data_IF_899766076381
#
_entry.id   IF_899766076381
#
_cell.length_a   1.000
_cell.length_b   1.000
_cell.length_c   1.000
_cell.angle_alpha   90.00
_cell.angle_beta   90.00
_cell.angle_gamma   90.00
#
_symmetry.space_group_name_H-M   'P 1'
#
loop_
_entity.id
_entity.type
_entity.pdbx_description
1 polymer ?
#
# COMPACT_ATOMS: atom_id res chain seq x y z
N UNK A 1 -20.20 -2.71 -17.57
CA UNK A 1 -19.25 -2.32 -17.72
C UNK A 1 -18.14 -2.80 -16.74
N UNK A 2 -17.02 -3.58 -17.14
CA UNK A 2 -16.31 -3.97 -16.62
C UNK A 2 -15.28 -3.31 -16.42
N UNK A 3 -15.01 -2.50 -14.96
CA UNK A 3 -13.89 -1.73 -15.08
C UNK A 3 -12.64 -2.05 -14.79
N UNK A 4 -11.74 -1.39 -15.75
CA UNK A 4 -10.39 -2.10 -16.04
C UNK A 4 -9.54 -3.40 -15.74
N UNK A 5 -9.00 -3.81 -16.27
CA UNK A 5 -8.46 -4.70 -15.58
C UNK A 5 -6.65 -3.93 -14.92
N UNK A 6 -7.07 -3.83 -13.02
CA UNK A 6 -6.38 -3.11 -12.51
C UNK A 6 -5.03 -4.12 -12.62
N UNK A 7 -4.11 -3.82 -12.67
CA UNK A 7 -2.82 -4.30 -13.19
C UNK A 7 -2.33 -4.01 -11.86
N UNK A 8 -2.82 -4.64 -10.56
CA UNK A 8 -2.30 -3.96 -9.28
C UNK A 8 -0.45 -4.88 -9.11
N UNK A 9 0.37 -4.06 -9.27
CA UNK A 9 1.98 -5.25 -8.66
C UNK A 9 1.25 -5.63 -7.63
N UNK A 10 1.48 -6.83 -7.91
CA UNK A 10 2.00 -8.11 -6.71
C UNK A 10 3.50 -8.15 -6.61
N UNK A 11 4.24 -7.15 -6.59
CA UNK A 11 5.83 -7.07 -6.54
C UNK A 11 5.70 -5.94 -5.69
N UNK A 12 6.40 -5.62 -5.03
CA UNK A 12 6.65 -4.45 -3.72
C UNK A 12 8.32 -4.24 -4.49
N UNK A 13 8.29 -3.20 -5.33
CA UNK A 13 9.83 -2.61 -5.93
C UNK A 13 10.65 -2.39 -4.46
N UNK A 14 11.72 -1.99 -3.92
CA UNK A 14 12.74 -1.29 -3.04
C UNK A 14 12.38 0.17 -3.41
N UNK A 15 12.09 0.78 -4.69
CA UNK A 15 11.52 2.27 -4.87
C UNK A 15 9.81 2.25 -4.65
N UNK A 16 9.53 1.24 -4.56
CA UNK A 16 8.04 1.20 -4.09
C UNK A 16 7.68 1.22 -2.79
N UNK A 17 8.34 0.32 -2.07
CA UNK A 17 8.46 0.23 -0.85
C UNK A 17 9.44 1.57 -0.02
N UNK A 18 10.46 2.04 -0.38
CA UNK A 18 10.55 3.26 0.40
C UNK A 18 9.81 4.37 -0.12
N UNK A 19 8.55 4.78 -0.53
CA UNK A 19 7.54 5.06 -0.91
C UNK A 19 6.77 5.09 0.07
N UNK A 20 6.06 4.08 -0.19
CA UNK A 20 5.23 3.54 0.72
C UNK A 20 5.53 3.94 2.29
N UNK A 21 7.13 3.74 2.70
CA UNK A 21 7.28 3.91 4.14
C UNK A 21 7.01 5.46 4.28
N UNK A 22 7.08 6.29 3.51
CA UNK A 22 7.31 7.75 3.54
C UNK A 22 6.09 8.41 2.97
N UNK A 23 4.80 7.76 2.61
CA UNK A 23 3.66 8.19 2.22
C UNK A 23 2.83 7.94 3.17
N UNK A 24 2.62 6.52 3.81
CA UNK A 24 2.03 6.23 4.89
C UNK A 24 1.85 6.81 6.01
N UNK A 25 3.10 7.16 6.86
CA UNK A 25 2.59 8.32 8.15
C UNK A 25 2.43 9.24 8.18
N UNK A 26 2.17 9.58 6.47
CA UNK A 26 1.61 11.47 5.99
C UNK A 26 0.25 10.91 5.56
N UNK A 27 -0.66 10.07 5.93
CA UNK A 27 -1.87 9.72 4.98
C UNK A 27 -2.97 9.74 6.96
N UNK A 28 -3.63 10.88 7.14
CA UNK A 28 -4.80 10.53 7.82
C UNK A 28 -5.10 9.45 8.57
N UNK A 29 -5.79 8.76 6.75
CA UNK A 29 -6.63 7.47 6.71
C UNK A 29 -5.83 6.45 6.59
N UNK A 30 -4.95 5.29 7.08
CA UNK A 30 -4.21 4.14 6.67
C UNK A 30 -5.62 2.87 6.14
N UNK A 31 -5.96 2.69 5.39
CA UNK A 31 -6.68 1.28 5.26
C UNK A 31 -6.30 0.95 4.05
N UNK A 32 -6.14 -0.72 3.72
CA UNK A 32 -5.82 -0.95 2.10
C UNK A 32 -6.16 -0.53 1.08
N UNK A 33 -7.88 -0.01 0.93
CA UNK A 33 -8.56 0.70 -0.48
C UNK A 33 -7.66 1.95 -0.50
N UNK A 34 -7.08 2.46 0.24
CA UNK A 34 -6.24 3.78 0.08
C UNK A 34 -5.08 3.49 -0.27
N UNK A 35 -4.49 1.77 -0.05
CA UNK A 35 -2.86 1.50 -0.57
C UNK A 35 -3.05 1.15 -2.35
N UNK A 36 -4.15 0.89 -2.39
CA UNK A 36 -4.56 -0.10 -4.03
C UNK A 36 -5.14 1.24 -4.50
N UNK A 37 -5.64 2.30 -4.23
CA UNK A 37 -6.21 3.30 -5.28
C UNK A 37 -4.70 4.34 -5.45
N UNK A 38 -3.62 5.08 -4.27
CA UNK A 38 -2.97 4.99 -4.55
C UNK A 38 -1.40 4.74 -5.22
N UNK A 39 -1.20 3.23 -4.60
CA UNK A 39 -0.05 2.79 -5.17
C UNK A 39 -0.19 1.73 -5.98
N UNK A 40 -1.14 1.26 -6.47
CA UNK A 40 -1.60 0.38 -6.99
C UNK A 40 -1.01 -0.99 -6.56
N UNK A 41 -0.91 -1.29 -5.34
CA UNK A 41 -0.44 -2.25 -4.99
C UNK A 41 -2.15 -3.63 -4.51
N UNK A 42 -1.62 -4.74 -4.44
CA UNK A 42 -2.47 -5.96 -4.36
C UNK A 42 -2.76 -5.46 -2.65
N UNK A 43 -4.46 -5.79 -2.41
CA UNK A 43 -5.44 -5.98 -0.95
C UNK A 43 -4.55 -6.53 -0.36
N UNK A 44 -4.07 -7.95 -0.81
CA UNK A 44 -3.21 -8.82 0.47
C UNK A 44 -1.87 -8.17 0.75
N UNK A 45 -1.23 -7.37 0.00
CA UNK A 45 -0.07 -6.44 0.27
C UNK A 45 0.23 -5.51 1.20
N UNK A 46 -1.22 -4.89 0.33
CA UNK A 46 -1.45 -3.55 1.78
C UNK A 46 -1.89 -4.10 3.19
N UNK A 47 -2.40 -4.97 3.35
CA UNK A 47 -2.80 -5.52 4.96
C UNK A 47 -1.00 -6.03 5.18
N UNK A 48 -0.10 -7.08 4.79
CA UNK A 48 0.92 -6.93 5.44
C UNK A 48 1.86 -6.00 5.59
N UNK A 49 1.38 -4.81 4.98
CA UNK A 49 2.42 -3.66 4.69
C UNK A 49 1.52 -3.02 6.20
N UNK A 50 0.78 -2.68 6.07
CA UNK A 50 -0.15 -2.03 7.13
C UNK A 50 0.43 -2.42 8.86
N UNK A 51 0.85 -4.29 8.89
CA UNK A 51 1.18 -4.69 9.98
C UNK A 51 2.31 -4.72 10.11
N UNK A 52 3.05 -4.83 8.97
CA UNK A 52 4.45 -4.42 9.01
C UNK A 52 5.20 -3.01 9.37
N UNK A 53 4.45 -1.66 9.45
CA UNK A 53 4.24 -0.76 9.51
C UNK A 53 3.90 -0.17 10.79
N UNK A 54 2.51 -1.12 11.68
CA UNK A 54 2.13 -1.02 12.92
C UNK A 54 3.60 -1.53 13.65
N UNK A 55 4.22 -2.89 13.54
CA UNK A 55 5.65 -3.56 13.88
C UNK A 55 6.63 -2.36 14.07
N UNK A 56 6.63 -1.68 13.17
CA UNK A 56 7.66 -0.33 13.16
C UNK A 56 7.69 0.62 13.78
N UNK A 57 6.62 0.75 14.43
CA UNK A 57 5.79 1.97 15.00
C UNK A 57 5.44 3.46 14.46
N UNK A 58 5.78 2.95 12.83
CA UNK A 58 5.62 3.98 12.10
C UNK A 58 4.05 4.62 11.79
N UNK A 59 2.82 3.96 12.59
CA UNK A 59 1.68 3.85 12.79
C UNK A 59 0.90 4.12 14.32
#
# INVERSE_FOLDING_TARGET
KVKDKANNAVVLDKATYDKLQKEVPTYKLITPAVLVDRLRVNGSLARIAIRELEEKGSI
#
